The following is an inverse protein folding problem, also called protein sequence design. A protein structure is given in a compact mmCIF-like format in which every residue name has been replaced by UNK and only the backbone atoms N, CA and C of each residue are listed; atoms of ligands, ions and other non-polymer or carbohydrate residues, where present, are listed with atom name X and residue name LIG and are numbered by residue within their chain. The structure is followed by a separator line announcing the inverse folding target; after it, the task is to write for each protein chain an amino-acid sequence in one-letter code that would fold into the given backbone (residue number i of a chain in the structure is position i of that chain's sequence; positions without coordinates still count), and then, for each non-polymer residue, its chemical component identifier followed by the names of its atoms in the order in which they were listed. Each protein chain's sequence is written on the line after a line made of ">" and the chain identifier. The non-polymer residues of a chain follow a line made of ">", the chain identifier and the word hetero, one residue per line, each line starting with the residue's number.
data_IF_069070349697
#
_entry.id   IF_069070349697
#
_cell.length_a   1.000
_cell.length_b   1.000
_cell.length_c   1.000
_cell.angle_alpha   90.00
_cell.angle_beta   90.00
_cell.angle_gamma   90.00
#
_symmetry.space_group_name_H-M   'P 1'
#
loop_
_entity.id
_entity.type
_entity.pdbx_description
1 polymer ?
#
# COMPACT_ATOMS: atom_id res chain seq x y z
N UNK A 1 5.84 5.82 1.12
CA UNK A 1 7.09 5.99 1.67
C UNK A 1 7.64 7.56 1.90
N UNK A 2 9.14 7.34 2.82
CA UNK A 2 9.22 8.31 3.15
C UNK A 2 10.53 8.95 2.46
N UNK A 3 10.88 9.35 1.55
CA UNK A 3 12.05 9.75 0.65
C UNK A 3 13.50 10.25 1.99
N UNK A 4 13.00 10.95 3.01
CA UNK A 4 14.01 11.04 3.88
C UNK A 4 14.57 10.28 4.84
N UNK A 5 14.00 9.25 5.13
CA UNK A 5 14.17 8.23 6.04
C UNK A 5 14.85 6.96 5.00
N UNK A 6 16.42 6.68 4.80
CA UNK A 6 16.55 5.27 4.31
C UNK A 6 15.71 3.68 5.00
N UNK A 7 15.37 3.50 3.85
CA UNK A 7 13.98 1.74 3.58
C UNK A 7 15.04 1.35 4.82
N UNK A 8 16.15 0.67 4.91
CA UNK A 8 17.02 0.06 6.05
C UNK A 8 16.94 0.49 7.20
N UNK A 9 16.82 1.68 7.89
CA UNK A 9 16.16 2.66 9.10
C UNK A 9 14.52 1.83 9.26
N UNK A 10 13.59 2.30 8.24
CA UNK A 10 12.19 1.88 8.65
C UNK A 10 12.15 0.62 8.52
N UNK A 11 12.51 -0.49 7.67
CA UNK A 11 12.50 -1.88 7.90
C UNK A 11 13.08 -2.19 9.22
N UNK A 12 14.20 -2.22 9.86
CA UNK A 12 15.26 -2.60 10.81
C UNK A 12 13.75 -2.23 12.06
N UNK A 13 13.50 -0.94 11.84
CA UNK A 13 12.53 -0.60 13.39
C UNK A 13 11.33 -1.05 13.31
N UNK A 14 10.83 -1.55 11.92
CA UNK A 14 9.40 -2.38 11.87
C UNK A 14 9.86 -3.78 12.11
N UNK A 15 11.00 -4.49 12.66
CA UNK A 15 11.48 -5.86 12.39
C UNK A 15 11.52 -5.94 13.75
N UNK A 16 11.98 -4.75 14.37
CA UNK A 16 12.26 -4.76 16.14
C UNK A 16 11.09 -4.64 16.78
N UNK A 17 10.06 -3.79 16.13
CA UNK A 17 8.60 -3.78 17.00
C UNK A 17 8.04 -5.25 16.75
N UNK A 18 8.46 -6.11 15.88
CA UNK A 18 7.75 -7.70 15.44
C UNK A 18 8.45 -8.68 16.54
N UNK A 19 9.57 -8.21 16.50
CA UNK A 19 10.63 -8.74 17.14
C UNK A 19 10.24 -8.58 18.58
N UNK A 20 9.88 -7.73 19.29
CA UNK A 20 9.42 -7.46 20.28
C UNK A 20 8.36 -7.44 21.31
N UNK A 21 8.01 -8.50 20.06
CA UNK A 21 6.22 -8.87 19.93
C UNK A 21 5.28 -7.86 20.05
N UNK A 22 5.00 -6.23 20.09
CA UNK A 22 4.29 -5.13 19.91
C UNK A 22 3.41 -5.34 18.45
N UNK A 23 4.14 -5.75 17.53
CA UNK A 23 3.39 -5.92 16.28
C UNK A 23 3.58 -7.54 16.28
N UNK A 24 2.38 -7.94 15.52
CA UNK A 24 2.09 -9.52 14.81
C UNK A 24 2.71 -9.40 13.30
N UNK A 25 2.64 -8.47 12.68
CA UNK A 25 2.59 -8.57 10.93
C UNK A 25 2.47 -7.17 10.72
N UNK A 26 3.04 -6.44 9.85
CA UNK A 26 3.95 -5.44 8.95
C UNK A 26 2.67 -5.55 7.67
N UNK A 27 2.02 -4.12 7.67
CA UNK A 27 2.05 -4.31 5.97
C UNK A 27 2.40 -2.70 5.52
N UNK A 28 2.13 -2.21 4.47
CA UNK A 28 2.84 -0.89 3.54
C UNK A 28 1.66 -0.47 3.01
N UNK A 29 1.36 1.01 2.73
CA UNK A 29 0.12 1.30 1.87
C UNK A 29 1.01 2.73 0.92
N UNK A 30 0.56 2.75 0.29
CA UNK A 30 0.72 3.80 -1.13
C UNK A 30 2.03 3.84 -1.91
N UNK A 31 2.29 2.88 -2.32
CA UNK A 31 4.18 3.22 -2.69
C UNK A 31 3.77 2.36 -4.40
N UNK A 32 4.92 3.12 -5.34
CA UNK A 32 5.67 2.35 -5.85
C UNK A 32 5.93 1.02 -5.99
N UNK A 33 5.53 -0.31 -6.92
CA UNK A 33 5.68 -1.22 -7.24
C UNK A 33 7.51 -1.47 -7.02
N UNK A 34 8.60 -0.62 -7.23
CA UNK A 34 9.56 -0.96 -7.28
C UNK A 34 10.04 -0.08 -6.17
N UNK A 35 9.19 0.50 -5.43
CA UNK A 35 9.64 1.24 -3.75
C UNK A 35 9.60 0.03 -2.99
N UNK A 36 7.92 -1.07 -3.03
CA UNK A 36 7.95 -2.05 -2.34
C UNK A 36 8.66 -2.97 -2.70
N UNK A 37 8.93 -3.74 -3.81
CA UNK A 37 9.76 -4.22 -3.97
C UNK A 37 11.51 -4.57 -3.23
N UNK A 38 12.08 -2.64 -3.64
CA UNK A 38 13.40 -2.90 -2.46
C UNK A 38 12.93 -2.84 -1.34
N UNK A 39 12.17 -2.51 -0.61
CA UNK A 39 11.99 -2.70 0.99
C UNK A 39 11.43 -3.92 1.31
N UNK A 40 11.03 -4.96 0.40
CA UNK A 40 10.84 -6.68 0.19
C UNK A 40 12.41 -7.23 0.59
N UNK A 41 12.95 -6.62 -0.76
CA UNK A 41 14.29 -7.16 -0.76
C UNK A 41 15.20 -6.83 0.37
N UNK A 42 15.34 -5.66 0.83
CA UNK A 42 15.87 -5.23 2.10
C UNK A 42 15.77 -6.01 3.38
N UNK A 43 14.33 -6.17 3.35
CA UNK A 43 13.90 -7.22 5.01
C UNK A 43 14.58 -8.57 4.70
N UNK A 44 14.53 -9.31 3.29
CA UNK A 44 15.12 -10.32 3.08
C UNK A 44 16.51 -10.81 3.27
N UNK A 45 16.87 -9.90 2.89
CA UNK A 45 18.67 -9.65 2.74
C UNK A 45 18.85 -9.51 3.97
N UNK A 46 18.42 -9.13 5.42
CA UNK A 46 18.91 -8.73 6.36
C UNK A 46 18.42 -9.54 7.26
N UNK A 47 17.52 -10.75 6.84
CA UNK A 47 16.79 -11.86 7.82
C UNK A 47 15.69 -11.03 8.48
N UNK A 48 15.16 -9.93 7.90
CA UNK A 48 14.08 -8.95 8.63
C UNK A 48 12.35 -9.46 8.45
N UNK A 49 11.62 -9.61 9.51
CA UNK A 49 10.37 -9.02 9.11
C UNK A 49 9.91 -8.72 7.74
N UNK A 50 9.59 -9.20 6.54
CA UNK A 50 8.95 -9.00 5.52
C UNK A 50 7.36 -8.22 5.50
N UNK A 51 6.78 -6.75 4.44
CA UNK A 51 5.37 -6.91 4.63
C UNK A 51 5.14 -8.50 3.85
N UNK A 52 3.41 -8.20 4.92
CA UNK A 52 2.81 -9.40 4.54
C UNK A 52 1.45 -8.74 3.71
N UNK A 53 1.38 -7.81 4.00
CA UNK A 53 -0.36 -6.71 3.19
C UNK A 53 0.05 -5.35 2.56
N UNK A 54 -0.21 -5.12 1.56
CA UNK A 54 -0.53 -4.10 0.78
C UNK A 54 -1.85 -3.37 1.01
N UNK A 55 -2.01 -1.79 1.07
CA UNK A 55 -2.47 -1.31 0.90
C UNK A 55 -3.19 0.02 -0.42
N UNK A 56 -3.83 -0.37 -1.16
CA UNK A 56 -3.27 0.40 -2.48
C UNK A 56 -5.33 1.04 -2.71
N UNK A 57 -4.59 1.67 -3.28
CA UNK A 57 -5.83 2.82 -3.88
C UNK A 57 -6.35 1.92 -5.45
N UNK A 58 -7.32 1.15 -4.98
CA UNK A 58 -7.83 0.75 -5.98
C UNK A 58 -9.67 0.44 -5.96
N UNK A 59 -10.23 1.20 -7.36
CA UNK A 59 -11.59 0.97 -7.99
C UNK A 59 -12.05 1.35 -9.08
N UNK A 60 -13.06 1.05 -9.54
CA UNK A 60 -13.52 1.06 -11.24
C UNK A 60 -13.23 2.24 -12.22
N UNK A 61 -12.88 3.52 -11.06
CA UNK A 61 -11.99 4.95 -11.88
C UNK A 61 -10.53 4.59 -11.81
N UNK A 62 -9.69 4.06 -10.93
CA UNK A 62 -8.56 3.92 -10.57
C UNK A 62 -7.98 2.48 -10.56
N UNK A 63 -7.14 2.04 -11.95
CA UNK A 63 -6.95 0.91 -11.42
C UNK A 63 -5.30 0.69 -12.05
N UNK A 64 -4.28 1.29 -11.87
CA UNK A 64 -3.12 2.22 -12.08
C UNK A 64 -2.52 0.65 -11.38
N UNK A 65 -3.01 0.22 -10.24
CA UNK A 65 -2.29 -1.04 -8.95
C UNK A 65 -1.84 -2.11 -10.17
N UNK A 66 -2.96 -2.50 -11.62
CA UNK A 66 -3.12 -3.74 -11.46
C UNK A 66 -1.83 -4.16 -12.67
N UNK A 67 -1.29 -2.75 -13.13
CA UNK A 67 0.06 -2.59 -14.11
C UNK A 67 1.39 -3.58 -13.59
N UNK A 68 1.94 -3.41 -12.30
CA UNK A 68 2.88 -3.91 -11.22
C UNK A 68 2.84 -4.09 -9.77
N UNK A 69 1.66 -3.17 -9.59
CA UNK A 69 1.92 -3.70 -7.78
C UNK A 69 1.10 -4.97 -7.36
N UNK A 70 -0.53 -5.17 -8.01
CA UNK A 70 -0.96 -6.16 -7.85
C UNK A 70 -0.31 -7.12 -8.21
N UNK A 71 0.70 -7.30 -9.63
CA UNK A 71 1.15 -8.51 -10.18
C UNK A 71 2.76 -9.00 -9.07
N UNK A 72 2.82 -7.90 -8.48
CA UNK A 72 4.43 -8.19 -7.68
C UNK A 72 3.80 -8.41 -6.23
N UNK A 73 2.60 -8.10 -5.39
CA UNK A 73 1.91 -8.30 -4.47
C UNK A 73 1.71 -9.97 -4.62
N UNK A 74 1.03 -10.73 -5.87
CA UNK A 74 0.54 -12.24 -6.25
C UNK A 74 1.85 -13.03 -6.21
N UNK A 75 3.23 -12.75 -6.53
CA UNK A 75 4.31 -13.33 -6.96
C UNK A 75 5.27 -13.31 -5.76
N UNK A 76 4.98 -12.02 -4.98
CA UNK A 76 5.48 -12.12 -3.32
C UNK A 76 4.50 -12.43 -1.61
N UNK A 77 3.62 -13.32 -2.69
CA UNK A 77 2.67 -14.30 -1.27
C UNK A 77 2.00 -12.97 -0.13
N UNK A 78 1.72 -11.52 -0.99
CA UNK A 78 1.23 -10.36 0.18
C UNK A 78 0.05 -9.74 -0.72
N UNK A 79 -0.45 -9.84 1.06
CA UNK A 79 -1.99 -9.44 0.86
C UNK A 79 -2.47 -8.03 0.28
N UNK A 80 -3.46 -7.98 -0.55
CA UNK A 80 -4.06 -6.95 -0.86
C UNK A 80 -5.57 -6.14 -0.18
N UNK A 81 -5.52 -5.39 0.58
CA UNK A 81 -6.42 -4.73 1.60
C UNK A 81 -6.61 -3.24 0.66
N UNK A 82 -7.43 -3.16 -0.29
CA UNK A 82 -8.07 -1.75 -1.17
C UNK A 82 -8.48 -0.57 -0.52
N UNK A 83 -8.02 0.67 -0.72
CA UNK A 83 -8.87 1.54 -0.10
C UNK A 83 -9.66 2.22 -1.30
N UNK A 84 -10.34 3.28 -0.57
CA UNK A 84 -11.62 4.10 -1.72
C UNK A 84 -12.45 3.61 -2.97
N UNK A 85 -13.12 2.43 -2.78
CA UNK A 85 -13.58 1.31 -3.32
C UNK A 85 -14.13 1.81 -4.25
N UNK A 86 -15.12 3.00 -3.70
CA UNK A 86 -15.81 4.03 -4.10
C UNK A 86 -15.93 5.09 -4.65
N UNK A 87 -14.56 5.53 -4.78
CA UNK A 87 -13.76 6.69 -5.47
C UNK A 87 -14.29 7.61 -4.53
N UNK A 88 -14.44 7.89 -3.12
CA UNK A 88 -15.18 8.90 -2.36
C UNK A 88 -16.86 9.18 -2.49
N UNK A 89 -17.30 8.11 -3.23
CA UNK A 89 -18.81 7.85 -3.64
C UNK A 89 -19.18 8.29 -5.04
N UNK A 90 -18.16 8.72 -6.02
CA UNK A 90 -18.61 8.31 -6.98
C UNK A 90 -19.02 7.44 -7.96
N UNK A 91 -18.31 6.56 -7.63
CA UNK A 91 -19.14 5.18 -8.02
C UNK A 91 -20.57 4.31 -7.59
N UNK A 92 -21.35 5.99 -6.47
CA UNK A 92 -22.77 4.93 -6.46
C UNK A 92 -23.27 6.55 -6.71
N UNK A 93 -23.35 7.25 -7.66
CA UNK A 93 -23.53 8.21 -8.29
C UNK A 93 -24.19 8.42 -9.67
N UNK A 94 -25.17 8.81 -10.39
CA UNK A 94 -25.13 9.27 -11.86
C UNK A 94 -24.07 10.09 -12.04
N UNK A 95 -23.44 10.23 -13.12
CA UNK A 95 -22.33 10.55 -13.79
C UNK A 95 -22.33 11.77 -14.01
N UNK A 96 -23.61 12.91 -14.16
CA UNK A 96 -23.09 14.12 -14.04
C UNK A 96 -23.43 14.69 -12.48
N UNK A 97 -24.04 13.74 -11.31
CA UNK A 97 -24.24 14.37 -10.11
C UNK A 97 -23.28 14.75 -9.05
N UNK A 98 -23.19 16.17 -8.51
CA UNK A 98 -21.92 16.74 -8.04
C UNK A 98 -22.51 16.88 -6.18
N UNK A 99 -22.20 16.80 -5.46
CA UNK A 99 -22.08 17.32 -4.17
C UNK A 99 -20.91 17.65 -3.44
N UNK A 100 -21.13 18.01 -2.11
CA UNK A 100 -19.65 19.11 -1.57
C UNK A 100 -18.90 18.10 -1.45
N UNK A 101 -18.97 16.80 -1.37
CA UNK A 101 -18.04 15.62 -0.97
C UNK A 101 -17.38 15.84 -2.58
N UNK A 102 -17.90 15.80 -3.45
CA UNK A 102 -17.23 15.76 -4.82
C UNK A 102 -16.18 16.44 -5.26
N UNK A 103 -16.88 18.04 -4.95
CA UNK A 103 -16.10 19.05 -5.09
C UNK A 103 -15.06 19.41 -4.32
N UNK A 104 -14.97 18.64 -2.82
CA UNK A 104 -13.72 18.89 -1.79
C UNK A 104 -13.01 18.25 -2.18
N UNK A 105 -12.81 16.86 -2.43
CA UNK A 105 -12.27 15.60 -1.85
C UNK A 105 -11.13 15.41 -3.47
N UNK A 106 -10.06 15.90 -3.09
CA UNK A 106 -9.13 15.86 -4.36
C UNK A 106 -8.98 14.10 -4.58
N UNK A 107 -9.59 13.32 -4.90
CA UNK A 107 -9.54 11.90 -5.68
C UNK A 107 -8.92 12.00 -7.01
#
# INVERSE_FOLDING_TARGET
>A
WDPNTPIEETMEALHDLVKAGKVRYIGASSMLAWQFAKAQHVAERNGWTRFVSMENRLNLLYREEEREMLPLCRDEGVGITPYLPLAAGRLTRDWNEQTTRSEKDQV
#
